data_IF_176681526665
#
_entry.id   IF_176681526665
#
_cell.length_a   1.000
_cell.length_b   1.000
_cell.length_c   1.000
_cell.angle_alpha   90.00
_cell.angle_beta   90.00
_cell.angle_gamma   90.00
#
_symmetry.space_group_name_H-M   'P 1'
#
loop_
_entity.id
_entity.type
_entity.pdbx_description
1 polymer ?
#
# COMPACT_ATOMS: atom_id res chain seq x y z
N UNK A 1 0.98 13.66 -8.35
CA UNK A 1 -0.19 13.41 -8.40
C UNK A 1 -0.68 14.28 -7.25
N UNK A 2 -0.74 13.28 -5.93
CA UNK A 2 -1.20 14.19 -4.41
C UNK A 2 -0.66 15.47 -4.18
N UNK A 3 0.51 15.71 -4.22
CA UNK A 3 0.95 17.23 -4.13
C UNK A 3 0.44 18.13 -5.67
N UNK A 4 0.53 18.08 -6.31
CA UNK A 4 -0.29 18.89 -7.11
C UNK A 4 -1.52 18.97 -7.12
N UNK A 5 -2.63 18.30 -6.49
CA UNK A 5 -3.75 18.15 -6.29
C UNK A 5 -3.97 19.18 -5.09
N UNK A 6 -2.99 18.56 -4.06
CA UNK A 6 -3.05 19.59 -2.87
C UNK A 6 -2.86 20.96 -2.85
N UNK A 7 -2.11 21.52 -3.78
CA UNK A 7 -1.26 23.05 -3.94
C UNK A 7 -2.55 23.78 -4.84
N UNK A 8 -3.40 22.75 -5.66
CA UNK A 8 -4.23 23.37 -6.13
C UNK A 8 -6.19 23.18 -5.82
N UNK A 9 -5.62 22.76 -4.56
CA UNK A 9 -7.25 22.71 -4.04
C UNK A 9 -7.42 23.83 -2.13
N UNK A 10 -7.90 24.93 -2.98
CA UNK A 10 -7.93 26.06 -2.25
C UNK A 10 -9.15 26.04 -1.45
N UNK A 11 -9.81 25.18 -1.79
CA UNK A 11 -11.31 25.89 -1.64
C UNK A 11 -11.97 24.45 -0.85
N UNK A 12 -10.85 23.71 -0.10
CA UNK A 12 -11.21 22.60 0.51
C UNK A 12 -12.36 21.46 0.06
N UNK A 13 -13.41 21.65 -0.89
CA UNK A 13 -14.21 20.47 -0.94
C UNK A 13 -13.53 19.42 -1.94
N UNK A 14 -14.28 18.55 -1.63
CA UNK A 14 -14.19 17.10 -1.77
C UNK A 14 -14.65 17.28 -4.32
N UNK A 15 -15.56 17.74 -4.40
CA UNK A 15 -15.85 17.80 -5.20
C UNK A 15 -14.98 18.37 -6.69
N UNK A 16 -14.20 19.29 -5.82
CA UNK A 16 -12.86 19.84 -6.38
C UNK A 16 -11.54 19.29 -6.73
N UNK A 17 -11.24 18.33 -5.61
CA UNK A 17 -10.40 17.40 -5.59
C UNK A 17 -10.67 16.47 -6.41
N UNK A 18 -11.67 16.22 -7.06
CA UNK A 18 -12.05 14.69 -7.70
C UNK A 18 -12.26 16.09 -9.37
N UNK A 19 -12.68 16.50 -9.24
CA UNK A 19 -11.89 17.26 -10.40
C UNK A 19 -10.86 17.60 -11.01
N UNK A 20 -9.91 18.28 -9.90
CA UNK A 20 -8.50 18.18 -9.96
C UNK A 20 -7.75 17.20 -10.53
N UNK A 21 -8.18 16.15 -9.44
CA UNK A 21 -7.60 14.70 -10.17
C UNK A 21 -7.77 14.05 -11.19
N UNK A 22 -9.28 14.37 -12.02
CA UNK A 22 -9.51 13.40 -13.29
C UNK A 22 -8.79 14.33 -14.27
N UNK A 23 -8.53 16.31 -14.25
CA UNK A 23 -7.44 17.10 -14.76
C UNK A 23 -5.99 16.48 -14.82
N UNK A 24 -5.47 15.93 -13.35
CA UNK A 24 -4.28 15.87 -13.38
C UNK A 24 -4.11 14.58 -14.12
N UNK A 25 -4.84 13.25 -13.90
CA UNK A 25 -4.33 12.17 -14.34
C UNK A 25 -4.54 12.52 -16.28
N UNK A 26 -5.71 12.85 -16.90
CA UNK A 26 -6.04 13.51 -18.31
C UNK A 26 -4.09 14.58 -18.74
N UNK A 27 -3.95 14.84 -17.96
CA UNK A 27 -2.86 15.52 -18.27
C UNK A 27 -1.04 14.53 -18.19
N UNK A 28 -1.25 13.29 -17.16
CA UNK A 28 -0.43 12.83 -17.40
C UNK A 28 0.48 11.69 -19.16
N UNK A 29 1.03 11.82 -19.57
CA UNK A 29 1.52 11.84 -20.99
C UNK A 29 2.76 10.44 -20.73
N UNK A 30 2.51 9.83 -21.89
CA UNK A 30 3.53 8.72 -22.13
C UNK A 30 4.97 8.93 -21.37
N UNK A 31 6.06 10.20 -21.20
CA UNK A 31 6.58 10.81 -20.36
C UNK A 31 6.96 10.56 -19.07
N UNK A 32 5.91 10.94 -18.61
CA UNK A 32 5.43 10.17 -16.89
C UNK A 32 5.24 8.87 -16.54
N UNK A 33 4.29 8.37 -17.11
CA UNK A 33 4.19 7.29 -17.27
C UNK A 33 5.73 6.43 -17.77
N UNK A 34 6.50 6.50 -18.22
CA UNK A 34 7.18 5.81 -18.60
C UNK A 34 8.16 6.13 -17.48
N UNK A 35 8.02 6.96 -16.56
CA UNK A 35 9.26 7.14 -15.42
C UNK A 35 8.77 6.19 -14.55
N UNK A 36 7.14 5.90 -14.20
CA UNK A 36 6.97 5.61 -13.21
C UNK A 36 7.07 3.34 -13.57
N UNK A 37 6.73 3.26 -14.73
CA UNK A 37 6.96 2.16 -15.35
C UNK A 37 8.75 1.84 -15.16
N UNK A 38 9.66 2.92 -14.82
CA UNK A 38 11.11 2.45 -14.82
C UNK A 38 11.35 2.13 -13.02
N UNK A 39 10.51 3.09 -12.57
CA UNK A 39 10.60 2.86 -11.35
C UNK A 39 10.32 1.66 -10.52
N UNK A 40 9.33 1.20 -10.80
CA UNK A 40 8.81 -0.48 -11.09
C UNK A 40 9.79 -1.43 -10.99
N UNK A 41 10.44 -0.92 -12.35
CA UNK A 41 11.44 -2.00 -13.03
C UNK A 41 12.61 -1.67 -11.49
N UNK A 42 13.19 -0.94 -11.13
CA UNK A 42 14.33 -0.94 -10.18
C UNK A 42 13.72 -1.13 -8.90
N UNK A 43 12.36 -0.75 -8.76
CA UNK A 43 12.48 -1.71 -7.21
C UNK A 43 11.92 -3.61 -7.67
N UNK A 44 11.68 -3.99 -8.40
CA UNK A 44 11.65 -5.03 -9.19
C UNK A 44 13.69 -6.05 -9.18
N UNK A 45 13.78 -5.29 -10.08
CA UNK A 45 15.35 -5.68 -9.57
C UNK A 45 15.81 -5.59 -8.73
N UNK A 46 15.67 -4.95 -7.49
CA UNK A 46 16.17 -4.77 -5.94
C UNK A 46 15.43 -5.57 -5.26
N UNK A 47 14.19 -6.71 -5.72
CA UNK A 47 13.26 -7.31 -4.62
C UNK A 47 14.33 -8.98 -5.34
N UNK A 48 14.22 -9.09 -6.97
CA UNK A 48 15.26 -9.69 -7.33
C UNK A 48 17.01 -10.21 -6.66
N UNK A 49 17.42 -9.25 -6.93
CA UNK A 49 18.39 -9.15 -6.13
C UNK A 49 18.73 -9.83 -4.77
N UNK A 50 17.39 -9.56 -3.66
CA UNK A 50 17.24 -10.05 -2.34
C UNK A 50 16.55 -11.28 -2.91
N UNK A 51 16.59 -12.11 -3.73
CA UNK A 51 16.03 -12.86 -3.67
C UNK A 51 16.24 -14.07 -2.83
N UNK A 52 17.30 -14.81 -2.79
CA UNK A 52 18.08 -15.24 -2.28
C UNK A 52 18.22 -15.22 -0.48
N UNK A 53 18.65 -13.79 -0.28
CA UNK A 53 18.22 -13.97 1.24
C UNK A 53 16.95 -13.81 1.59
N UNK A 54 16.22 -13.56 1.04
CA UNK A 54 14.41 -13.76 1.48
C UNK A 54 14.09 -15.35 0.93
N UNK A 55 14.60 -16.09 0.43
CA UNK A 55 14.31 -17.35 0.81
C UNK A 55 15.30 -17.81 1.80
N UNK A 56 16.14 -17.94 1.80
CA UNK A 56 17.10 -18.36 3.27
C UNK A 56 16.43 -17.96 4.43
N UNK A 57 15.46 -17.15 5.06
CA UNK A 57 14.61 -16.33 5.78
C UNK A 57 13.30 -17.33 5.92
N UNK A 58 12.69 -17.29 4.74
CA UNK A 58 11.04 -18.02 4.28
C UNK A 58 11.85 -19.74 4.83
N UNK A 59 12.89 -20.54 4.24
CA UNK A 59 13.30 -21.60 4.65
C UNK A 59 13.39 -21.83 6.19
N UNK A 60 14.33 -20.98 7.04
CA UNK A 60 14.06 -20.86 8.26
C UNK A 60 12.73 -20.83 8.81
N UNK A 61 11.90 -20.48 8.54
CA UNK A 61 10.44 -20.84 9.30
C UNK A 61 10.09 -22.03 8.94
N UNK A 62 10.67 -22.66 9.16
CA UNK A 62 9.62 -24.15 9.08
C UNK A 62 8.50 -24.02 10.51
N UNK A 63 7.25 -24.19 9.62
CA UNK A 63 6.30 -24.29 10.71
C UNK A 63 6.08 -25.52 10.55
N UNK A 64 6.22 -26.71 11.89
CA UNK A 64 5.76 -27.59 12.06
C UNK A 64 3.76 -27.89 11.92
N UNK A 65 3.35 -27.83 11.21
CA UNK A 65 2.32 -28.03 10.97
C UNK A 65 1.69 -29.50 11.92
N UNK A 66 2.49 -30.32 12.34
CA UNK A 66 2.21 -31.40 13.17
C UNK A 66 1.83 -31.55 14.45
N UNK A 67 2.12 -30.07 15.17
CA UNK A 67 1.63 -29.81 16.86
C UNK A 67 0.25 -29.58 16.72
N UNK A 68 -0.43 -30.32 17.01
CA UNK A 68 -1.89 -29.81 17.73
C UNK A 68 -1.75 -29.27 18.55
N UNK A 69 -1.20 -28.11 19.30
CA UNK A 69 -1.02 -27.08 19.99
C UNK A 69 -2.10 -26.06 19.84
N UNK A 70 -3.40 -26.52 20.76
CA UNK A 70 -4.27 -25.93 21.46
C UNK A 70 -4.48 -24.47 21.01
N UNK A 71 -5.82 -24.22 20.73
CA UNK A 71 -6.39 -22.76 20.45
C UNK A 71 -5.74 -21.86 21.17
N UNK A 72 -5.16 -20.41 20.00
CA UNK A 72 -4.92 -19.56 20.59
C UNK A 72 -6.22 -18.40 20.19
N UNK A 73 -7.23 -18.45 20.86
CA UNK A 73 -8.32 -17.21 21.08
C UNK A 73 -7.53 -16.20 20.56
N UNK A 74 -7.68 -15.63 19.43
CA UNK A 74 -7.08 -14.34 19.02
C UNK A 74 -8.69 -13.20 19.24
N UNK A 75 -8.84 -13.21 20.07
CA UNK A 75 -10.15 -12.27 20.75
C UNK A 75 -9.54 -11.03 20.46
N UNK A 76 -10.52 -10.54 19.03
CA UNK A 76 -10.40 -9.34 18.92
C UNK A 76 -11.86 -8.99 20.00
N UNK A 77 -11.24 -8.24 20.83
CA UNK A 77 -12.28 -7.32 21.94
C UNK A 77 -12.46 -5.87 21.23
N UNK A 78 -13.14 -5.92 20.20
CA UNK A 78 -14.19 -5.01 19.58
C UNK A 78 -14.74 -4.78 21.13
N UNK A 79 -14.14 -3.67 21.54
CA UNK A 79 -14.83 -1.94 22.12
C UNK A 79 -15.63 -1.46 21.52
N UNK A 80 -16.65 -1.72 21.32
CA UNK A 80 -17.97 -1.17 20.85
C UNK A 80 -18.66 -0.56 22.12
N UNK A 81 -17.51 1.17 22.19
CA UNK A 81 -17.88 1.78 22.95
C UNK A 81 -19.45 2.71 22.59
N UNK A 82 -20.62 2.17 22.81
CA UNK A 82 -22.14 2.35 22.94
C UNK A 82 -22.18 3.30 23.51
N UNK A 83 -22.55 4.75 23.54
CA UNK A 83 -22.93 5.52 24.06
C UNK A 83 -23.00 5.87 25.51
N UNK A 84 -22.41 7.08 26.17
CA UNK A 84 -23.43 7.57 27.27
C UNK A 84 -22.43 8.78 26.97
N UNK A 85 -23.34 10.23 27.32
CA UNK A 85 -24.27 11.06 27.21
C UNK A 85 -24.73 12.26 26.17
#
# INVERSE_FOLDING_TARGET
MKNWVGTRNVTFKLNEVESLVKEKIASVGAQEWSQVCRHVQEIEEGYIQKEHIIDTYCESLTFNVNDSSDEDSCGWSDEDDENQD
#
